data_IF_417688878187
#
_entry.id   IF_417688878187
#
_cell.length_a   1.000
_cell.length_b   1.000
_cell.length_c   1.000
_cell.angle_alpha   90.00
_cell.angle_beta   90.00
_cell.angle_gamma   90.00
#
_symmetry.space_group_name_H-M   'P 1'
#
loop_
_entity.id
_entity.type
_entity.pdbx_description
1 polymer ?
#
# COMPACT_ATOMS: atom_id res chain seq x y z
N UNK A 1 -62.57 -34.48 70.15
CA UNK A 1 -61.18 -33.28 69.84
C UNK A 1 -60.60 -34.21 68.80
N UNK A 2 -60.79 -33.45 67.82
CA UNK A 2 -59.44 -33.99 66.38
C UNK A 2 -58.46 -32.68 66.34
N UNK A 3 -57.40 -32.71 66.06
CA UNK A 3 -56.12 -32.06 65.74
C UNK A 3 -56.14 -31.78 64.62
N UNK A 4 -56.23 -30.11 63.77
CA UNK A 4 -56.29 -30.24 62.88
C UNK A 4 -54.87 -29.68 62.19
N UNK A 5 -53.91 -30.56 61.28
CA UNK A 5 -52.71 -29.94 60.70
C UNK A 5 -53.22 -29.23 59.65
N UNK A 6 -52.23 -28.44 59.32
CA UNK A 6 -51.86 -27.64 57.64
C UNK A 6 -50.88 -27.98 57.07
N UNK A 7 -51.52 -28.01 56.26
CA UNK A 7 -50.84 -28.64 54.48
C UNK A 7 -50.03 -26.51 54.31
N UNK A 8 -48.73 -27.03 54.29
CA UNK A 8 -47.94 -26.15 53.60
C UNK A 8 -47.43 -26.66 52.53
N UNK A 9 -47.98 -25.29 51.62
CA UNK A 9 -47.87 -25.26 50.34
C UNK A 9 -46.60 -25.08 49.82
N UNK A 10 -45.76 -25.80 49.39
CA UNK A 10 -44.62 -25.68 48.78
C UNK A 10 -44.73 -24.65 47.19
N UNK A 11 -44.14 -22.88 47.14
CA UNK A 11 -44.43 -22.92 46.12
C UNK A 11 -42.87 -22.81 45.39
N UNK A 12 -43.00 -23.66 44.70
CA UNK A 12 -41.81 -24.22 43.92
C UNK A 12 -41.24 -22.76 42.61
N UNK A 13 -40.53 -21.34 42.85
CA UNK A 13 -40.45 -20.68 41.88
C UNK A 13 -39.22 -20.74 40.69
N UNK A 14 -39.57 -21.09 39.20
CA UNK A 14 -39.00 -21.63 38.84
C UNK A 14 -38.45 -19.97 38.21
N UNK A 15 -37.23 -20.17 38.09
CA UNK A 15 -36.41 -18.82 38.14
C UNK A 15 -36.05 -19.04 36.67
N UNK A 16 -36.43 -18.28 35.13
CA UNK A 16 -36.37 -18.46 34.10
C UNK A 16 -35.15 -18.27 33.51
N UNK A 17 -34.12 -18.14 33.47
CA UNK A 17 -32.50 -17.95 33.20
C UNK A 17 -32.66 -17.28 31.84
N UNK A 18 -33.08 -16.29 31.15
CA UNK A 18 -33.33 -15.98 29.91
C UNK A 18 -32.01 -15.20 29.37
N UNK A 19 -30.90 -16.31 29.26
CA UNK A 19 -29.52 -15.80 28.30
C UNK A 19 -29.96 -14.76 27.08
N UNK A 20 -29.85 -13.86 27.47
CA UNK A 20 -29.48 -12.51 26.59
C UNK A 20 -28.02 -12.93 25.94
N UNK A 21 -28.13 -13.77 24.53
CA UNK A 21 -27.20 -13.76 23.97
C UNK A 21 -26.85 -12.20 23.25
N UNK A 22 -26.04 -11.58 24.07
CA UNK A 22 -25.54 -10.33 23.62
C UNK A 22 -24.81 -10.16 22.08
N UNK A 23 -25.22 -9.64 20.97
CA UNK A 23 -25.06 -9.85 19.84
C UNK A 23 -23.63 -8.92 20.02
N UNK A 24 -22.48 -9.88 20.34
CA UNK A 24 -20.79 -9.07 20.03
C UNK A 24 -21.37 -8.49 18.51
N UNK A 25 -20.94 -7.25 18.78
CA UNK A 25 -21.20 -6.43 17.64
C UNK A 25 -19.78 -6.44 17.37
N UNK A 26 -19.11 -7.18 16.42
CA UNK A 26 -17.75 -7.38 16.01
C UNK A 26 -17.58 -5.64 15.77
N UNK A 27 -16.33 -5.51 16.14
CA UNK A 27 -15.99 -3.93 16.09
C UNK A 27 -15.38 -3.78 14.58
N UNK A 28 -16.21 -2.86 13.82
CA UNK A 28 -15.82 -2.56 12.72
C UNK A 28 -14.52 -2.23 11.87
N UNK A 29 -13.89 -3.00 10.95
CA UNK A 29 -12.40 -2.96 11.02
C UNK A 29 -12.06 -1.79 10.27
N UNK A 30 -11.34 -0.69 10.42
CA UNK A 30 -11.14 0.67 9.64
C UNK A 30 -10.03 -0.04 9.20
N UNK A 31 -9.90 -0.24 7.90
CA UNK A 31 -8.87 0.16 6.92
C UNK A 31 -8.88 1.27 6.10
N UNK A 32 -7.44 1.58 6.40
CA UNK A 32 -6.61 3.28 5.82
C UNK A 32 -6.01 2.59 4.45
N UNK A 33 -6.24 3.40 3.36
CA UNK A 33 -5.65 2.90 2.15
C UNK A 33 -5.69 4.44 1.28
N UNK A 34 -4.49 4.35 0.12
CA UNK A 34 -4.34 5.73 -0.53
C UNK A 34 -4.94 4.85 -2.15
N UNK A 35 -5.33 6.83 -2.82
CA UNK A 35 -6.42 6.43 -4.20
C UNK A 35 -5.15 5.24 -4.79
N UNK A 36 -5.75 3.84 -5.18
CA UNK A 36 -5.34 3.23 -6.53
C UNK A 36 -6.34 2.55 -7.46
N UNK A 37 -5.70 2.26 -8.52
CA UNK A 37 -6.41 0.96 -9.66
C UNK A 37 -7.30 0.00 -8.76
N UNK A 38 -6.42 -0.52 -7.52
CA UNK A 38 -6.09 -1.45 -6.30
C UNK A 38 -7.71 -1.31 -5.17
N UNK A 39 -8.13 -0.12 -5.55
CA UNK A 39 -9.31 -0.08 -4.56
C UNK A 39 -10.41 -0.74 -4.75
N UNK A 40 -10.69 -1.65 -6.24
CA UNK A 40 -11.83 -1.93 -6.00
C UNK A 40 -11.70 -3.26 -5.69
N UNK A 41 -10.35 -4.06 -5.58
CA UNK A 41 -9.94 -4.99 -5.22
C UNK A 41 -10.05 -5.19 -3.09
N UNK A 42 -9.56 -3.94 -2.91
CA UNK A 42 -10.08 -3.88 -1.71
C UNK A 42 -11.59 -4.22 -0.93
N UNK A 43 -12.14 -3.09 -2.07
CA UNK A 43 -13.28 -3.14 -1.71
C UNK A 43 -14.21 -4.57 -1.78
N UNK A 44 -13.59 -5.02 -2.67
CA UNK A 44 -14.10 -6.33 -3.31
C UNK A 44 -13.81 -7.83 -1.75
N UNK A 45 -12.19 -7.38 -1.34
CA UNK A 45 -12.27 -8.15 0.20
C UNK A 45 -13.11 -7.66 1.32
N UNK A 46 -13.46 -6.22 1.24
CA UNK A 46 -14.16 -6.43 2.40
C UNK A 46 -15.54 -6.30 2.56
N UNK A 47 -15.83 -6.32 0.81
CA UNK A 47 -17.44 -7.48 0.69
C UNK A 47 -17.35 -8.72 0.57
N UNK A 48 -16.16 -9.30 0.74
CA UNK A 48 -16.54 -10.84 0.87
C UNK A 48 -15.84 -11.84 2.04
N UNK A 49 -15.45 -10.62 3.32
CA UNK A 49 -14.81 -10.91 4.58
C UNK A 49 -16.21 -10.93 5.38
N UNK A 50 -16.91 -10.01 4.89
CA UNK A 50 -18.55 -10.16 5.78
C UNK A 50 -19.03 -11.23 5.82
N UNK A 51 -18.69 -12.32 4.85
CA UNK A 51 -19.52 -13.84 4.78
C UNK A 51 -18.66 -14.37 6.09
N UNK A 52 -17.21 -13.37 6.50
CA UNK A 52 -16.93 -14.42 7.39
C UNK A 52 -17.22 -13.65 9.06
N UNK A 53 -18.10 -12.80 9.14
CA UNK A 53 -18.50 -11.50 10.15
C UNK A 53 -17.73 -11.00 10.60
N UNK A 54 -16.65 -10.24 9.45
CA UNK A 54 -16.11 -9.26 9.44
C UNK A 54 -16.61 -7.79 8.47
N UNK A 55 -17.05 -6.77 9.50
CA UNK A 55 -17.52 -5.44 8.54
C UNK A 55 -16.25 -4.81 8.60
N UNK A 56 -15.97 -4.16 6.95
CA UNK A 56 -14.50 -3.48 7.33
C UNK A 56 -15.40 -2.10 6.63
N UNK A 57 -14.84 -0.75 7.14
CA UNK A 57 -14.57 0.15 6.48
C UNK A 57 -13.49 0.67 6.00
N UNK A 58 -13.84 1.25 4.56
CA UNK A 58 -12.55 1.58 3.59
C UNK A 58 -12.36 2.85 3.62
N UNK A 59 -11.15 3.87 4.22
CA UNK A 59 -10.88 5.02 4.38
C UNK A 59 -9.84 5.20 3.43
N UNK A 60 -9.97 6.36 2.47
CA UNK A 60 -8.99 6.84 1.10
C UNK A 60 -8.55 8.11 1.93
N UNK A 61 -6.87 7.83 1.53
CA UNK A 61 -6.30 9.24 2.03
C UNK A 61 -5.88 9.75 0.56
N UNK A 62 -5.23 11.08 0.60
CA UNK A 62 -4.83 11.66 -0.25
C UNK A 62 -3.52 11.56 -0.28
N UNK A 63 -2.54 11.46 0.76
CA UNK A 63 -1.38 11.87 1.05
C UNK A 63 -1.06 10.47 1.55
N UNK A 64 0.89 10.28 1.76
CA UNK A 64 1.46 9.12 2.29
C UNK A 64 1.68 9.25 3.52
N UNK A 65 1.54 10.94 4.12
CA UNK A 65 1.63 10.69 5.39
C UNK A 65 0.78 10.41 6.67
N UNK A 66 -0.80 11.03 6.17
CA UNK A 66 -1.38 10.73 6.96
C UNK A 66 -2.24 9.48 7.57
N UNK A 67 -1.66 8.53 6.46
CA UNK A 67 -2.24 7.18 6.91
C UNK A 67 -1.54 6.44 8.40
N UNK A 68 -0.11 6.63 8.29
CA UNK A 68 0.36 6.57 9.57
C UNK A 68 0.07 7.05 10.69
N UNK A 69 0.02 8.39 10.53
CA UNK A 69 -0.23 8.85 11.69
C UNK A 69 -2.03 8.71 12.11
N UNK A 70 -2.99 8.48 11.39
CA UNK A 70 -4.06 7.76 11.80
C UNK A 70 -4.33 6.32 12.08
N UNK A 71 -3.30 6.06 11.48
CA UNK A 71 -2.87 4.52 12.46
C UNK A 71 -2.16 4.60 13.88
N UNK A 72 -1.46 5.26 14.69
CA UNK A 72 -0.64 5.72 14.90
C UNK A 72 -1.91 6.36 16.30
N UNK A 73 -2.62 6.84 16.28
CA UNK A 73 -3.77 7.81 17.35
C UNK A 73 -4.74 6.53 17.12
N UNK A 74 -5.12 5.56 16.59
CA UNK A 74 -5.83 4.51 16.33
C UNK A 74 -7.64 5.11 15.77
N UNK A 75 -7.40 6.36 14.36
CA UNK A 75 -8.31 6.56 13.97
C UNK A 75 -8.40 5.07 12.70
N UNK A 76 -7.37 4.73 12.72
CA UNK A 76 -7.96 3.36 11.73
C UNK A 76 -7.31 2.06 12.72
N UNK A 77 -7.53 0.46 12.21
CA UNK A 77 -7.36 -0.31 12.64
C UNK A 77 -5.85 -0.53 12.05
N UNK A 78 -6.03 -0.96 11.08
CA UNK A 78 -4.88 -1.58 9.57
C UNK A 78 -4.41 -0.41 8.59
N UNK A 79 -3.56 -0.18 8.14
CA UNK A 79 -3.50 0.98 6.53
C UNK A 79 -2.59 -0.49 5.88
N UNK A 80 -2.66 -0.09 4.52
CA UNK A 80 -2.65 -0.69 3.12
C UNK A 80 -2.24 0.17 2.03
N UNK A 81 -0.84 0.52 2.23
CA UNK A 81 -0.72 1.85 1.02
C UNK A 81 0.41 1.80 0.90
N UNK A 82 1.77 1.30 1.93
CA UNK A 82 3.13 1.80 2.21
C UNK A 82 4.14 0.34 1.79
N UNK A 83 5.51 0.55 1.30
CA UNK A 83 6.72 -0.69 1.46
C UNK A 83 7.18 -0.52 2.08
N UNK A 84 7.97 -1.44 3.13
CA UNK A 84 9.05 -1.66 3.94
C UNK A 84 9.53 -0.07 4.55
N UNK A 85 10.68 -0.12 3.52
CA UNK A 85 11.67 1.25 3.46
C UNK A 85 10.70 2.59 3.86
N UNK A 86 9.51 3.07 3.15
CA UNK A 86 8.89 3.76 3.76
C UNK A 86 7.85 4.09 5.32
N UNK A 87 7.67 2.65 5.66
CA UNK A 87 7.53 2.15 7.45
C UNK A 87 8.78 2.64 8.04
N UNK A 88 9.83 2.17 7.74
CA UNK A 88 10.81 2.09 8.53
C UNK A 88 11.37 3.60 8.59
N UNK A 89 11.47 4.27 7.46
CA UNK A 89 11.57 5.93 7.72
C UNK A 89 10.85 6.34 8.37
N UNK A 90 9.03 6.37 8.60
CA UNK A 90 8.30 7.09 8.94
C UNK A 90 8.50 6.72 10.72
N UNK A 91 8.80 5.68 10.70
CA UNK A 91 8.88 4.77 12.44
C UNK A 91 10.31 5.89 12.62
N UNK A 92 11.34 5.85 12.09
CA UNK A 92 12.58 6.35 12.61
C UNK A 92 12.34 8.34 12.50
N UNK A 93 11.35 8.52 12.01
CA UNK A 93 10.93 10.19 12.28
C UNK A 93 10.41 10.17 12.83
N UNK A 94 9.47 9.70 13.45
CA UNK A 94 7.94 9.57 14.33
C UNK A 94 7.60 9.27 15.54
N UNK A 95 8.52 8.15 15.74
CA UNK A 95 8.30 6.96 16.45
C UNK A 95 7.43 6.23 17.07
N UNK A 96 6.50 5.98 15.53
CA UNK A 96 5.68 5.32 15.19
C UNK A 96 5.69 4.09 16.16
N UNK A 97 4.81 3.51 16.59
CA UNK A 97 4.67 1.94 17.32
C UNK A 97 4.14 1.25 16.21
N UNK A 98 4.27 1.19 14.61
CA UNK A 98 3.98 0.25 13.48
C UNK A 98 4.72 -0.89 13.38
N UNK A 99 4.07 -2.65 13.08
CA UNK A 99 4.25 -3.32 12.54
C UNK A 99 3.79 -3.35 11.01
N UNK A 100 4.58 -3.93 10.13
CA UNK A 100 4.17 -4.92 8.98
C UNK A 100 3.13 -6.58 9.18
N UNK A 101 1.86 -6.38 9.03
CA UNK A 101 1.95 -8.09 9.32
C UNK A 101 1.53 -8.75 8.31
N UNK A 102 1.72 -8.26 6.99
CA UNK A 102 1.23 -9.32 6.19
C UNK A 102 1.66 -7.98 4.30
N UNK A 103 2.42 -9.03 3.40
CA UNK A 103 2.64 -8.50 1.94
C UNK A 103 1.19 -8.41 1.24
N UNK A 104 1.19 -7.33 0.62
CA UNK A 104 0.38 -7.41 -0.59
C UNK A 104 0.95 -7.07 -2.03
N UNK A 105 0.85 -6.25 -3.30
CA UNK A 105 0.89 -6.12 -4.27
C UNK A 105 2.63 -5.17 -4.11
N UNK A 106 3.55 -5.60 -5.13
CA UNK A 106 4.38 -5.12 -5.19
C UNK A 106 4.52 -4.36 -6.93
N UNK A 107 4.39 -2.96 -6.76
CA UNK A 107 4.65 -2.26 -8.30
C UNK A 107 6.15 -1.68 -8.31
N UNK A 108 6.12 -1.76 -9.56
CA UNK A 108 7.02 -1.49 -9.99
C UNK A 108 7.39 0.55 -10.22
N UNK A 109 8.51 0.61 -10.42
CA UNK A 109 8.45 2.12 -10.38
C UNK A 109 9.32 2.37 -11.70
N UNK A 110 8.86 3.71 -12.67
CA UNK A 110 9.51 3.87 -13.95
C UNK A 110 9.67 5.00 -13.99
N UNK A 111 10.54 5.67 -15.36
CA UNK A 111 10.51 6.73 -15.65
C UNK A 111 9.62 6.97 -16.73
N UNK A 112 8.70 7.56 -16.85
CA UNK A 112 7.40 8.37 -17.82
C UNK A 112 8.02 9.06 -18.39
N UNK A 113 7.72 9.36 -19.79
CA UNK A 113 7.33 10.31 -20.54
C UNK A 113 6.34 10.70 -21.88
N UNK A 114 6.11 11.93 -21.82
CA UNK A 114 5.14 12.03 -22.82
C UNK A 114 5.78 13.41 -24.26
N UNK A 115 7.49 13.61 -24.06
CA UNK A 115 7.92 14.38 -24.44
C UNK A 115 9.16 13.82 -25.58
N UNK A 116 9.38 12.75 -25.08
CA UNK A 116 10.65 11.57 -25.97
C UNK A 116 10.47 10.10 -25.11
N UNK A 117 10.40 9.43 -26.30
CA UNK A 117 10.69 8.06 -25.90
C UNK A 117 11.68 6.82 -26.25
N UNK A 118 13.21 7.78 -26.00
CA UNK A 118 14.51 7.53 -25.82
C UNK A 118 15.60 8.54 -24.91
N UNK A 119 16.56 7.74 -24.00
CA UNK A 119 17.29 9.16 -23.29
C UNK A 119 17.62 9.62 -23.91
N UNK A 120 18.34 9.43 -24.78
CA UNK A 120 19.37 10.53 -25.65
C UNK A 120 18.30 11.89 -26.06
N UNK A 121 17.24 11.67 -26.01
CA UNK A 121 16.52 12.59 -26.99
C UNK A 121 16.21 13.89 -25.60
N UNK A 122 16.97 13.77 -24.26
CA UNK A 122 16.60 14.48 -22.94
C UNK A 122 17.67 15.81 -23.45
N UNK A 123 17.37 16.70 -23.39
CA UNK A 123 18.30 18.13 -23.80
C UNK A 123 18.96 18.80 -22.41
N UNK A 124 19.76 19.94 -22.97
CA UNK A 124 20.25 20.50 -21.56
C UNK A 124 19.13 21.51 -20.97
N UNK A 125 19.30 21.20 -19.64
CA UNK A 125 18.42 21.99 -19.06
C UNK A 125 16.95 21.65 -18.68
N UNK A 126 16.89 20.34 -19.14
CA UNK A 126 15.49 19.81 -19.06
C UNK A 126 15.15 19.52 -17.86
N UNK A 127 13.76 19.66 -17.39
CA UNK A 127 12.97 19.51 -16.29
C UNK A 127 12.61 18.26 -15.98
N UNK A 128 12.97 17.60 -14.83
CA UNK A 128 12.21 16.04 -14.43
C UNK A 128 11.75 16.11 -13.06
N UNK A 129 11.27 15.13 -12.68
CA UNK A 129 10.67 15.24 -11.61
C UNK A 129 11.04 13.98 -10.56
N UNK A 130 10.92 13.85 -9.29
CA UNK A 130 11.15 12.80 -8.51
C UNK A 130 9.86 13.07 -7.10
N UNK A 131 10.19 12.12 -6.06
CA UNK A 131 9.54 12.18 -5.52
C UNK A 131 10.03 13.33 -4.18
N UNK A 132 9.82 13.96 -3.32
CA UNK A 132 9.59 14.68 -2.00
C UNK A 132 10.10 13.87 -1.12
N UNK A 133 9.76 12.75 -0.78
CA UNK A 133 9.96 11.88 0.26
C UNK A 133 11.22 11.43 0.17
N UNK A 134 12.44 10.70 1.10
CA UNK A 134 13.44 10.36 1.00
C UNK A 134 13.47 8.88 0.15
N UNK A 135 12.86 8.14 0.75
CA UNK A 135 12.58 6.74 0.07
C UNK A 135 12.76 6.81 -1.27
N UNK A 136 11.26 7.06 -1.93
CA UNK A 136 10.88 7.09 -2.73
C UNK A 136 11.85 8.42 -4.19
N UNK A 137 12.00 9.61 -3.42
CA UNK A 137 13.38 9.84 -4.17
C UNK A 137 14.20 9.46 -4.69
N UNK A 138 14.82 8.57 -3.62
CA UNK A 138 15.99 7.97 -3.84
C UNK A 138 15.81 6.78 -4.54
N UNK A 139 14.92 5.78 -4.63
CA UNK A 139 14.30 5.35 -5.98
C UNK A 139 14.64 5.78 -7.35
N UNK A 140 14.03 6.90 -7.40
CA UNK A 140 13.67 7.88 -8.43
C UNK A 140 14.97 8.13 -8.86
N UNK A 141 15.89 8.67 -8.41
CA UNK A 141 17.32 9.08 -8.74
C UNK A 141 18.30 7.86 -8.84
N UNK A 142 17.88 6.55 -8.06
CA UNK A 142 18.71 5.15 -8.89
C UNK A 142 17.98 4.93 -10.27
N UNK A 143 17.06 4.98 -10.76
CA UNK A 143 16.49 4.91 -12.13
C UNK A 143 17.25 6.25 -12.85
N UNK A 144 17.26 7.05 -12.94
CA UNK A 144 18.15 8.83 -13.29
C UNK A 144 19.69 7.97 -13.60
N UNK A 145 20.28 7.56 -12.68
CA UNK A 145 21.28 6.85 -12.68
C UNK A 145 21.70 5.95 -13.66
N UNK A 146 20.99 4.90 -13.61
CA UNK A 146 20.24 3.86 -14.30
C UNK A 146 20.17 3.99 -15.93
N UNK A 147 19.41 5.07 -15.93
CA UNK A 147 19.03 5.54 -17.43
C UNK A 147 20.51 6.04 -18.13
N UNK A 148 21.48 6.38 -17.33
CA UNK A 148 22.95 7.27 -17.33
C UNK A 148 22.54 9.01 -17.46
N UNK A 149 22.02 9.44 -16.53
CA UNK A 149 21.09 11.08 -16.87
C UNK A 149 22.00 11.64 -15.54
N UNK A 150 22.41 11.05 -15.14
CA UNK A 150 23.26 11.65 -13.45
C UNK A 150 24.10 10.35 -13.28
N UNK A 151 24.93 11.04 -12.03
CA UNK A 151 25.99 10.12 -11.54
C UNK A 151 25.67 10.50 -9.32
N UNK A 152 25.07 9.03 -9.08
CA UNK A 152 25.44 9.51 -7.77
C UNK A 152 26.42 9.14 -6.93
N UNK A 153 26.87 9.60 -5.88
CA UNK A 153 28.11 9.28 -5.14
C UNK A 153 28.56 8.03 -4.91
N UNK A 154 29.52 7.70 -4.82
CA UNK A 154 29.68 6.10 -4.49
C UNK A 154 29.17 5.51 -2.82
N UNK A 155 28.58 4.68 -2.89
CA UNK A 155 27.93 3.43 -1.47
C UNK A 155 26.49 4.38 -1.25
N UNK A 156 26.28 5.36 -2.42
CA UNK A 156 24.84 6.28 -2.16
C UNK A 156 23.53 5.45 -1.76
N UNK A 157 23.23 4.98 -0.19
CA UNK A 157 21.81 3.59 -0.46
C UNK A 157 20.52 4.02 -0.61
N UNK A 158 19.76 3.77 -0.45
CA UNK A 158 18.31 3.71 -1.45
C UNK A 158 17.55 5.18 -0.63
N UNK A 159 18.49 5.72 0.12
CA UNK A 159 17.51 7.25 0.37
C UNK A 159 18.50 8.37 0.18
N UNK A 160 19.36 8.04 -1.22
CA UNK A 160 19.43 9.06 -1.88
C UNK A 160 18.92 9.94 -2.41
N UNK A 161 19.15 11.41 -2.22
CA UNK A 161 19.16 12.83 -2.39
C UNK A 161 19.62 13.41 -3.61
N UNK A 162 19.02 14.45 -3.84
CA UNK A 162 19.83 15.60 -5.04
C UNK A 162 21.23 16.08 -4.45
N UNK A 163 21.30 16.12 -3.44
CA UNK A 163 22.93 16.49 -2.99
C UNK A 163 23.85 15.05 -3.14
N UNK A 164 23.18 14.15 -3.58
CA UNK A 164 23.85 12.92 -3.49
C UNK A 164 24.52 12.81 -5.45
N UNK A 165 24.06 14.30 -5.96
CA UNK A 165 24.53 13.72 -7.49
C UNK A 165 25.57 14.50 -7.36
N UNK A 166 26.48 13.71 -8.33
CA UNK A 166 28.12 14.33 -8.65
C UNK A 166 28.07 14.71 -9.78
N UNK A 167 27.30 14.35 -10.56
CA UNK A 167 27.91 14.57 -11.99
C UNK A 167 25.93 14.60 -12.81
N UNK A 168 26.09 15.75 -13.02
CA UNK A 168 24.26 16.07 -13.82
C UNK A 168 24.80 16.26 -15.20
N UNK A 169 25.30 15.99 -16.08
CA UNK A 169 26.19 16.52 -17.79
C UNK A 169 24.80 16.90 -18.63
N UNK A 170 23.65 16.94 -18.11
CA UNK A 170 22.57 17.46 -18.91
C UNK A 170 21.92 18.98 -18.24
N UNK A 171 22.70 19.23 -17.18
CA UNK A 171 22.15 20.29 -16.44
C UNK A 171 20.54 20.08 -16.11
N UNK A 172 20.11 19.14 -15.62
CA UNK A 172 18.88 18.81 -15.64
C UNK A 172 18.49 19.62 -14.15
N UNK A 173 17.01 20.07 -14.68
CA UNK A 173 16.52 20.41 -13.60
C UNK A 173 15.54 20.07 -12.20
N UNK A 174 15.62 19.40 -11.23
CA UNK A 174 14.65 18.63 -10.47
C UNK A 174 13.86 19.31 -9.83
N UNK A 175 12.78 18.93 -9.88
CA UNK A 175 11.35 19.43 -9.43
C UNK A 175 11.06 18.19 -8.27
N UNK A 176 10.76 18.48 -7.18
CA UNK A 176 10.28 17.09 -5.72
C UNK A 176 8.53 17.56 -6.04
N UNK A 177 8.05 16.47 -5.82
CA UNK A 177 6.94 16.60 -5.97
C UNK A 177 6.26 15.29 -4.54
N UNK A 178 5.02 15.54 -4.29
CA UNK A 178 4.40 14.43 -3.64
C UNK A 178 4.36 13.30 -4.43
N UNK A 179 4.66 12.16 -4.25
CA UNK A 179 4.47 10.71 -5.25
C UNK A 179 3.11 10.79 -6.06
N UNK A 180 1.73 10.86 -5.15
CA UNK A 180 0.47 10.86 -5.92
C UNK A 180 0.54 12.07 -7.48
N UNK A 181 1.47 12.86 -7.30
CA UNK A 181 1.46 14.07 -8.16
C UNK A 181 2.32 13.75 -9.68
N UNK A 182 3.50 12.77 -8.98
CA UNK A 182 4.37 12.38 -10.48
C UNK A 182 3.43 12.17 -11.66
N UNK A 183 2.49 11.36 -11.39
CA UNK A 183 1.84 11.02 -12.49
C UNK A 183 1.02 11.98 -13.51
N UNK A 184 0.65 13.35 -12.99
CA UNK A 184 -0.26 14.23 -13.35
C UNK A 184 0.68 15.80 -14.13
N UNK A 185 2.10 15.40 -14.02
CA UNK A 185 2.89 16.26 -14.52
C UNK A 185 3.69 16.21 -15.77
N UNK A 186 2.96 15.18 -16.32
CA UNK A 186 3.84 14.48 -17.63
C UNK A 186 3.97 15.51 -18.29
N UNK A 187 2.51 16.43 -18.88
CA UNK A 187 3.02 17.43 -19.71
C UNK A 187 3.80 18.68 -19.39
N UNK A 188 4.34 18.63 -18.19
CA UNK A 188 5.21 19.71 -17.90
C UNK A 188 6.56 19.15 -18.00
N UNK A 189 6.56 18.19 -17.55
CA UNK A 189 8.21 18.03 -17.29
C UNK A 189 8.94 16.71 -18.53
N UNK A 190 9.79 16.74 -18.80
CA UNK A 190 10.33 15.84 -19.75
C UNK A 190 10.58 14.20 -19.54
N UNK A 191 10.22 14.47 -17.83
CA UNK A 191 10.41 12.91 -17.53
C UNK A 191 9.97 12.93 -15.94
N UNK A 192 8.98 11.93 -15.38
CA UNK A 192 8.56 11.86 -14.16
C UNK A 192 9.10 10.46 -13.76
N UNK A 193 9.83 10.41 -12.71
CA UNK A 193 9.47 8.73 -11.33
C UNK A 193 7.93 8.76 -11.08
N UNK A 194 7.70 7.53 -11.56
CA UNK A 194 6.13 7.71 -11.30
C UNK A 194 5.80 5.83 -11.12
N UNK A 195 4.42 5.53 -10.94
CA UNK A 195 4.15 4.11 -10.68
C UNK A 195 3.42 3.85 -11.50
N UNK A 196 3.35 2.54 -12.35
CA UNK A 196 2.22 2.35 -13.22
C UNK A 196 0.68 2.73 -12.70
N UNK A 197 0.48 1.87 -11.78
CA UNK A 197 -0.66 2.35 -10.57
C UNK A 197 -1.40 3.94 -10.56
N UNK A 198 -0.33 4.62 -10.28
CA UNK A 198 -0.10 6.37 -10.41
C UNK A 198 -0.61 6.92 -11.91
N UNK A 199 0.31 6.00 -12.85
CA UNK A 199 0.10 6.78 -14.69
C UNK A 199 -1.72 6.16 -14.82
N UNK A 200 -2.31 5.10 -14.39
CA UNK A 200 -3.54 4.05 -14.65
C UNK A 200 -4.49 5.09 -13.86
N UNK A 201 -3.98 5.59 -13.09
CA UNK A 201 -5.27 6.25 -11.99
C UNK A 201 -5.64 7.50 -12.49
N UNK A 202 -4.39 8.39 -12.98
CA UNK A 202 -4.36 9.57 -13.74
C UNK A 202 -4.37 9.51 -14.82
N UNK A 203 -4.98 8.61 -16.02
CA UNK A 203 -5.22 8.39 -17.22
C UNK A 203 -4.08 9.09 -18.31
N UNK A 204 -2.96 9.40 -17.46
CA UNK A 204 -1.85 10.58 -18.62
C UNK A 204 -1.38 9.99 -19.82
N UNK A 205 -1.03 8.41 -19.55
CA UNK A 205 -0.28 7.77 -20.13
C UNK A 205 -1.02 6.44 -20.19
N UNK A 206 -0.13 5.40 -20.75
CA UNK A 206 -0.04 3.88 -20.79
C UNK A 206 1.26 3.68 -19.52
N UNK A 207 0.37 2.68 -18.85
CA UNK A 207 1.38 2.41 -17.30
C UNK A 207 2.71 1.66 -18.00
N UNK A 208 2.31 0.75 -18.99
CA UNK A 208 3.51 -0.18 -19.94
C UNK A 208 4.52 0.99 -20.76
N UNK A 209 4.29 2.08 -20.61
CA UNK A 209 5.02 3.16 -21.57
C UNK A 209 6.41 3.73 -21.22
N UNK A 210 6.98 3.03 -19.74
CA UNK A 210 7.80 3.41 -18.91
C UNK A 210 9.37 3.25 -19.35
N UNK A 211 10.01 4.07 -19.67
CA UNK A 211 11.74 4.00 -20.81
C UNK A 211 12.38 2.96 -20.11
N UNK A 212 11.94 2.99 -18.65
CA UNK A 212 13.00 1.98 -17.79
C UNK A 212 12.07 2.11 -16.85
N UNK A 213 12.01 0.59 -15.82
CA UNK A 213 11.41 0.32 -14.83
C UNK A 213 12.41 -0.35 -13.63
N UNK A 214 12.17 -0.37 -12.46
CA UNK A 214 12.83 -0.86 -11.91
C UNK A 214 13.32 -2.55 -12.18
N UNK A 215 14.12 -2.71 -10.94
CA UNK A 215 14.16 -4.59 -11.19
C UNK A 215 14.17 -4.88 -9.59
N UNK A 216 12.68 -5.10 -9.29
CA UNK A 216 12.08 -5.29 -7.87
C UNK A 216 12.37 -6.62 -7.51
N UNK A 217 12.19 -7.61 -8.44
CA UNK A 217 12.96 -9.05 -8.04
C UNK A 217 13.82 -9.32 -8.07
N UNK A 218 14.83 -8.15 -7.50
CA UNK A 218 16.55 -8.66 -7.17
C UNK A 218 16.41 -8.26 -5.54
N UNK A 219 15.37 -7.27 -5.44
CA UNK A 219 14.98 -6.50 -3.66
C UNK A 219 14.31 -7.60 -2.59
N UNK A 220 13.76 -8.93 -3.54
CA UNK A 220 13.07 -9.97 -2.36
C UNK A 220 11.97 -9.12 -1.18
N UNK A 221 11.50 -8.69 -2.28
CA UNK A 221 10.28 -7.73 -1.83
C UNK A 221 9.87 -6.49 -1.33
N UNK A 222 11.22 -5.94 -0.81
CA UNK A 222 11.11 -5.20 -0.01
C UNK A 222 10.55 -3.70 -0.54
N UNK A 223 9.87 -3.59 -1.70
CA UNK A 223 9.22 -2.08 -2.32
C UNK A 223 7.88 -3.26 -1.92
N UNK A 224 6.91 -4.20 -2.11
CA UNK A 224 6.06 -4.74 -1.62
C UNK A 224 5.59 -3.56 -0.55
N UNK A 225 3.82 -3.39 -0.79
CA UNK A 225 3.09 -2.55 0.09
C UNK A 225 2.61 -3.99 1.08
N UNK A 226 2.58 -3.49 2.15
CA UNK A 226 2.23 -4.03 3.40
C UNK A 226 1.13 -3.71 4.25
N UNK A 227 0.32 -4.43 4.64
CA UNK A 227 -0.68 -4.33 5.81
C UNK A 227 0.08 -4.48 7.03
N UNK A 228 -0.56 -3.32 7.78
CA UNK A 228 0.33 -2.47 8.65
C UNK A 228 -0.44 -2.04 9.87
N UNK A 229 -0.32 -2.54 11.40
CA UNK A 229 -0.82 -2.25 12.32
C UNK A 229 0.06 -1.57 13.49
N UNK A 230 -0.39 -1.39 14.36
CA UNK A 230 -0.26 -1.52 16.11
C UNK A 230 0.23 -2.34 16.53
N UNK A 231 1.37 -2.60 17.14
CA UNK A 231 2.08 -3.70 18.23
C UNK A 231 1.26 -4.16 18.41
N UNK A 232 -0.13 -3.54 19.53
CA UNK A 232 -1.30 -4.70 19.90
C UNK A 232 -2.11 -5.05 18.72
N UNK A 233 -2.05 -4.74 17.91
CA UNK A 233 -3.52 -5.21 16.90
C UNK A 233 -2.53 -6.17 15.91
N UNK A 234 -1.48 -6.40 16.45
CA UNK A 234 -0.77 -7.78 15.49
C UNK A 234 -1.83 -9.16 15.71
N UNK A 235 -2.24 -9.49 16.46
CA UNK A 235 -3.06 -10.50 16.59
C UNK A 235 -4.50 -10.57 16.50
N UNK A 236 -5.14 -9.23 15.78
CA UNK A 236 -6.58 -8.98 15.31
C UNK A 236 -7.18 -9.65 14.70
N UNK A 237 -8.39 -10.34 14.88
CA UNK A 237 -8.61 -11.33 14.02
C UNK A 237 -9.29 -11.35 12.70
N UNK A 238 -9.76 -9.79 12.79
CA UNK A 238 -10.49 -9.05 11.89
C UNK A 238 -9.80 -8.99 10.79
N UNK A 239 -8.16 -8.38 11.06
CA UNK A 239 -7.29 -8.30 10.25
C UNK A 239 -6.84 -9.23 9.69
N UNK A 240 -6.09 -10.24 10.42
CA UNK A 240 -5.86 -11.76 9.77
C UNK A 240 -7.19 -12.39 8.56
N UNK A 241 -8.39 -12.13 9.24
CA UNK A 241 -9.81 -12.63 8.29
C UNK A 241 -9.28 -11.63 6.65
N UNK A 242 -9.13 -10.55 6.92
CA UNK A 242 -9.56 -9.57 5.64
C UNK A 242 -8.05 -9.89 4.55
N UNK A 243 -6.94 -9.73 5.65
CA UNK A 243 -5.76 -10.43 4.92
C UNK A 243 -5.80 -11.99 4.06
N UNK A 244 -6.36 -12.89 4.68
CA UNK A 244 -6.72 -14.00 4.10
C UNK A 244 -7.63 -14.02 2.99
N UNK A 245 -8.76 -13.38 2.88
CA UNK A 245 -9.36 -12.76 1.67
C UNK A 245 -8.67 -12.58 0.56
N UNK A 246 -8.31 -11.33 1.01
CA UNK A 246 -7.27 -10.56 0.42
C UNK A 246 -6.35 -11.10 -1.05
N UNK A 247 -5.07 -12.04 -0.20
CA UNK A 247 -4.40 -12.65 -0.83
C UNK A 247 -5.09 -14.44 -0.96
N UNK A 248 -6.16 -14.84 -0.75
CA UNK A 248 -6.14 -15.99 -1.34
C UNK A 248 -7.78 -15.90 -1.72
N UNK A 249 -8.84 -15.08 -2.08
CA UNK A 249 -9.61 -15.39 -2.50
C UNK A 249 -9.29 -15.22 -4.08
N UNK A 250 -9.91 -16.10 -5.12
CA UNK A 250 -9.46 -16.09 -6.61
C UNK A 250 -10.13 -14.85 -7.16
N UNK A 251 -11.02 -14.46 -6.78
CA UNK A 251 -12.28 -12.96 -6.92
C UNK A 251 -11.36 -11.98 -6.65
N UNK A 252 -10.41 -11.42 -5.75
CA UNK A 252 -9.84 -10.57 -5.16
C UNK A 252 -8.50 -10.61 -6.27
N UNK A 253 -7.76 -11.72 -6.34
CA UNK A 253 -6.80 -11.54 -7.41
C UNK A 253 -7.34 -11.72 -8.97
N UNK A 254 -8.50 -11.55 -9.67
CA UNK A 254 -8.53 -11.43 -10.97
C UNK A 254 -8.93 -9.74 -10.66
N UNK A 255 -9.23 -9.10 -9.50
CA UNK A 255 -9.98 -7.83 -9.48
C UNK A 255 -8.44 -7.09 -9.46
N UNK A 256 -7.62 -7.64 -8.86
CA UNK A 256 -6.34 -6.97 -9.07
C UNK A 256 -5.25 -6.99 -10.88
N UNK A 257 -5.31 -8.29 -11.02
CA UNK A 257 -5.07 -8.48 -12.40
C UNK A 257 -5.76 -7.59 -13.48
N UNK A 258 -7.30 -7.69 -13.46
CA UNK A 258 -8.07 -6.65 -14.17
C UNK A 258 -7.69 -5.19 -13.50
N UNK A 259 -7.18 -4.76 -12.77
CA UNK A 259 -6.93 -2.90 -12.30
C UNK A 259 -5.61 -2.53 -12.54
N UNK A 260 -4.56 -3.55 -12.94
CA UNK A 260 -3.44 -3.54 -13.68
C UNK A 260 -3.04 -3.35 -15.39
N UNK A 261 -4.24 -4.60 -15.82
CA UNK A 261 -4.03 -4.73 -16.58
C UNK A 261 -3.21 -5.53 -18.02
N UNK A 262 -1.72 -5.92 -16.81
CA UNK A 262 -0.28 -5.99 -17.52
C UNK A 262 0.25 -6.68 -16.38
N UNK A 263 0.08 -7.80 -16.40
CA UNK A 263 1.21 -8.91 -15.13
C UNK A 263 2.38 -8.32 -14.74
N UNK A 264 3.17 -7.76 -16.37
CA UNK A 264 4.74 -7.52 -16.21
C UNK A 264 4.89 -6.25 -15.25
N UNK A 265 3.79 -5.35 -14.89
CA UNK A 265 3.72 -3.92 -13.71
C UNK A 265 3.44 -4.19 -12.44
N UNK A 266 3.36 -5.30 -12.01
CA UNK A 266 3.10 -5.65 -10.65
C UNK A 266 3.33 -7.05 -10.40
N UNK A 267 3.51 -7.76 -8.77
CA UNK A 267 3.80 -8.60 -8.42
C UNK A 267 2.86 -8.91 -7.08
N UNK A 268 2.28 -10.28 -7.02
CA UNK A 268 1.91 -10.55 -5.40
C UNK A 268 2.83 -11.31 -4.82
N UNK A 269 3.41 -10.29 -3.57
CA UNK A 269 4.56 -10.55 -3.08
C UNK A 269 4.27 -11.81 -1.87
N UNK A 270 3.09 -12.27 -2.04
CA UNK A 270 2.76 -13.61 -0.95
C UNK A 270 2.87 -14.65 -1.91
N UNK A 271 3.02 -14.81 -3.05
CA UNK A 271 2.40 -15.98 -3.61
C UNK A 271 4.43 -15.92 -4.45
N UNK A 272 5.04 -17.24 -4.63
CA UNK A 272 6.38 -17.46 -5.48
C UNK A 272 6.67 -17.04 -6.40
N UNK A 273 8.10 -16.68 -6.72
CA UNK A 273 7.93 -15.64 -7.80
C UNK A 273 7.81 -16.35 -9.24
N UNK A 274 6.69 -15.81 -10.19
CA UNK A 274 6.42 -16.16 -11.53
C UNK A 274 7.83 -16.29 -12.43
N UNK A 275 7.67 -17.51 -12.55
CA UNK A 275 9.68 -18.16 -13.46
C UNK A 275 8.91 -17.34 -14.89
N UNK A 276 10.37 -16.60 -15.32
CA UNK A 276 9.72 -16.09 -16.59
C UNK A 276 9.88 -16.80 -17.21
N UNK A 277 8.90 -17.20 -17.81
CA UNK A 277 8.83 -18.06 -19.48
C UNK A 277 10.18 -18.02 -20.42
N UNK A 278 11.24 -18.72 -20.56
CA UNK A 278 12.09 -18.61 -21.11
C UNK A 278 11.75 -18.06 -22.35
N UNK A 279 12.02 -16.93 -23.20
CA UNK A 279 11.92 -16.72 -24.55
C UNK A 279 13.24 -16.83 -25.19
#
# INVERSE_FOLDING_TARGET
MPMSSPIGRLLAATFLFIAVAGSAHADTLRLGINDSPQNAAIELAAQLVKEKGVEVEVLSFSDWNTPNLALANGDIDVNYFQHQPFLENAIEQNGYDLVPVAYGVENKVGLYSKKITRFDQVKDGDTVAVADDPVNQGRGLHLYQRAGLITLRDGTGPKASLADITANPRHLKFIELPGPQLARVLDDVTLAQSYPSHILAAGTTDPGSALLFSRDEESGHLYALRFVVTSKNVDNPAVKAFVDVFQNDPRVRAAIAQAYGNPDLYALAWLPARKEASR
#
